data_IF_204395765115
#
_entry.id   IF_204395765115
#
_cell.length_a   1.000
_cell.length_b   1.000
_cell.length_c   1.000
_cell.angle_alpha   90.00
_cell.angle_beta   90.00
_cell.angle_gamma   90.00
#
_symmetry.space_group_name_H-M   'P 1'
#
loop_
_entity.id
_entity.type
_entity.pdbx_description
1 polymer ?
#
# COMPACT_ATOMS: atom_id res chain seq x y z
N UNK A 1 -0.39 8.83 -20.08
CA UNK A 1 -0.59 7.38 -21.36
C UNK A 1 -1.26 6.40 -20.41
N UNK A 2 -0.27 6.05 -19.70
CA UNK A 2 -0.64 4.82 -18.67
C UNK A 2 -1.58 4.68 -17.31
N UNK A 3 -1.88 5.92 -17.11
CA UNK A 3 -3.04 6.24 -15.95
C UNK A 3 -4.29 5.86 -17.20
N UNK A 4 -4.57 6.53 -18.01
CA UNK A 4 -5.57 6.76 -18.85
C UNK A 4 -5.70 5.19 -19.00
N UNK A 5 -4.62 4.33 -19.48
CA UNK A 5 -4.76 3.19 -20.14
C UNK A 5 -5.37 2.60 -18.46
N UNK A 6 -4.96 2.27 -17.40
CA UNK A 6 -5.38 1.44 -16.12
C UNK A 6 -6.98 1.81 -15.69
N UNK A 7 -6.92 3.35 -16.64
CA UNK A 7 -8.75 3.77 -16.16
C UNK A 7 -9.72 3.11 -16.53
N UNK A 8 -9.41 3.01 -18.26
CA UNK A 8 -10.56 2.44 -19.14
C UNK A 8 -9.95 0.06 -18.90
N UNK A 9 -8.90 -0.13 -18.70
CA UNK A 9 -8.88 -1.91 -18.44
C UNK A 9 -9.15 -2.07 -17.52
N UNK A 10 -8.90 -1.28 -16.02
CA UNK A 10 -8.91 -2.03 -14.89
C UNK A 10 -10.13 -1.30 -13.84
N UNK A 11 -10.25 0.13 -13.91
CA UNK A 11 -11.00 1.03 -13.52
C UNK A 11 -11.13 0.55 -12.07
N UNK A 12 -12.26 1.06 -11.59
CA UNK A 12 -12.42 1.02 -9.27
C UNK A 12 -11.20 1.24 -8.54
N UNK A 13 -10.94 0.43 -7.62
CA UNK A 13 -9.76 0.27 -6.99
C UNK A 13 -8.31 0.57 -7.38
N UNK A 14 -8.55 0.20 -8.83
CA UNK A 14 -6.80 0.24 -9.91
C UNK A 14 -6.99 1.73 -10.12
N UNK A 15 -8.41 2.52 -10.28
CA UNK A 15 -7.93 3.94 -10.89
C UNK A 15 -7.69 4.49 -9.56
N UNK A 16 -8.30 4.67 -8.58
CA UNK A 16 -8.42 5.27 -7.36
C UNK A 16 -6.61 5.16 -6.94
N UNK A 17 -6.12 3.55 -6.76
CA UNK A 17 -4.70 3.84 -6.06
C UNK A 17 -3.84 4.32 -7.42
N UNK A 18 -3.77 4.48 -8.50
CA UNK A 18 -2.95 4.63 -9.66
C UNK A 18 -2.95 6.35 -9.56
N UNK A 19 -4.04 6.96 -9.07
CA UNK A 19 -4.61 8.55 -8.76
C UNK A 19 -3.80 8.74 -7.44
N UNK A 20 -3.30 8.19 -6.67
CA UNK A 20 -2.86 8.65 -5.85
C UNK A 20 -1.30 8.51 -5.10
N UNK A 21 -0.81 7.60 -5.97
CA UNK A 21 0.88 7.31 -6.37
C UNK A 21 1.45 8.13 -7.50
N UNK A 22 0.50 8.69 -8.07
CA UNK A 22 1.22 9.49 -8.98
C UNK A 22 0.70 11.20 -8.44
N UNK A 23 -0.08 11.72 -7.77
CA UNK A 23 -0.64 12.50 -6.79
C UNK A 23 0.30 13.27 -5.43
N UNK A 24 1.24 11.90 -5.39
CA UNK A 24 1.48 12.19 -3.79
C UNK A 24 0.56 11.66 -2.69
N UNK A 25 -0.49 11.56 -3.07
CA UNK A 25 -1.43 11.17 -1.56
C UNK A 25 -0.87 10.24 -1.10
N UNK A 26 0.01 9.48 -1.45
CA UNK A 26 0.04 8.25 -0.91
C UNK A 26 1.02 8.54 0.70
N UNK A 27 1.84 9.64 0.40
CA UNK A 27 2.73 10.22 1.34
C UNK A 27 2.32 11.42 2.31
N UNK A 28 1.67 12.07 1.32
CA UNK A 28 1.42 14.05 1.63
C UNK A 28 0.01 14.23 2.90
N UNK A 29 -1.05 12.66 2.60
CA UNK A 29 -2.27 13.11 3.16
C UNK A 29 -2.18 13.01 4.76
N UNK A 30 -2.83 14.05 5.40
CA UNK A 30 -3.11 13.95 7.08
C UNK A 30 -4.03 13.19 7.41
N UNK A 31 -4.97 12.93 6.72
CA UNK A 31 -6.28 12.13 7.42
C UNK A 31 -6.23 10.60 6.23
N UNK A 32 -6.07 9.31 6.83
CA UNK A 32 -5.91 8.17 6.04
C UNK A 32 -7.31 7.60 5.40
N UNK A 33 -7.65 7.38 4.36
CA UNK A 33 -8.67 6.26 4.20
C UNK A 33 -8.53 5.25 4.38
N UNK A 34 -8.07 4.77 4.55
CA UNK A 34 -7.58 3.33 5.32
C UNK A 34 -6.68 3.00 6.30
N UNK A 35 -6.56 2.98 7.58
CA UNK A 35 -5.52 3.33 8.57
C UNK A 35 -4.57 1.77 8.45
N UNK A 36 -3.42 2.14 8.03
CA UNK A 36 -2.12 1.03 8.21
C UNK A 36 -2.24 -0.05 9.32
N UNK A 37 -2.66 0.49 10.51
CA UNK A 37 -3.02 -0.36 11.58
C UNK A 37 -4.03 -1.02 11.73
N UNK A 38 -5.56 -0.86 11.06
CA UNK A 38 -6.46 -1.60 11.03
C UNK A 38 -5.81 -2.32 9.87
N UNK A 39 -5.28 -2.42 8.59
CA UNK A 39 -4.81 -2.87 7.83
C UNK A 39 -4.17 -3.68 8.10
N UNK A 40 -3.39 -3.86 8.82
CA UNK A 40 -1.87 -4.24 9.52
C UNK A 40 -2.71 -5.67 10.20
N UNK A 41 -4.04 -5.64 11.33
CA UNK A 41 -4.46 -6.44 11.62
C UNK A 41 -5.49 -7.49 10.79
N UNK A 42 -6.19 -6.77 9.82
CA UNK A 42 -6.83 -7.65 8.32
C UNK A 42 -5.99 -8.55 8.08
N UNK A 43 -4.47 -8.49 7.49
CA UNK A 43 -3.63 -9.00 6.52
C UNK A 43 -2.92 -10.33 7.67
N UNK A 44 -2.78 -10.16 8.68
CA UNK A 44 -2.20 -10.75 9.53
C UNK A 44 -3.13 -11.80 10.21
N UNK A 45 -4.72 -11.54 10.40
CA UNK A 45 -6.21 -12.57 10.29
C UNK A 45 -5.59 -13.03 9.40
N UNK A 46 -6.14 -12.63 7.68
CA UNK A 46 -6.27 -13.02 6.66
C UNK A 46 -4.81 -14.57 6.39
N UNK A 47 -3.38 -14.10 6.88
CA UNK A 47 -2.59 -14.90 7.14
C UNK A 47 -2.62 -16.32 8.04
N UNK A 48 -3.47 -16.16 9.13
CA UNK A 48 -3.51 -16.69 10.31
C UNK A 48 -4.46 -17.81 10.01
N UNK A 49 -5.45 -17.37 9.03
CA UNK A 49 -6.50 -18.20 8.06
C UNK A 49 -5.43 -19.22 7.09
N UNK A 50 -5.06 -18.37 6.23
CA UNK A 50 -4.02 -19.39 5.41
C UNK A 50 -3.34 -20.67 5.97
N UNK A 51 -3.01 -19.81 7.02
CA UNK A 51 -1.39 -21.38 7.82
C UNK A 51 -2.89 -22.03 8.55
N UNK A 52 -3.92 -21.92 9.19
CA UNK A 52 -5.15 -23.26 9.69
C UNK A 52 -5.39 -23.91 8.18
N UNK A 53 -5.21 -23.54 7.28
CA UNK A 53 -6.03 -23.89 5.72
C UNK A 53 -4.87 -24.87 5.17
N UNK A 54 -3.46 -24.50 6.01
CA UNK A 54 -2.51 -25.13 5.09
C UNK A 54 -1.98 -24.69 3.26
N UNK A 55 -2.44 -23.52 3.45
CA UNK A 55 -2.20 -22.41 2.40
C UNK A 55 -1.53 -21.21 2.49
N UNK A 56 -0.08 -21.36 1.56
CA UNK A 56 1.16 -20.30 1.47
C UNK A 56 0.32 -18.98 0.55
N UNK A 57 -0.36 -17.36 1.35
CA UNK A 57 -0.49 -16.45 0.79
C UNK A 57 0.91 -15.76 0.34
N UNK A 58 1.48 -15.90 -0.76
CA UNK A 58 2.56 -15.14 -0.73
C UNK A 58 2.13 -13.44 -1.44
N UNK A 59 1.33 -13.42 -1.68
CA UNK A 59 1.22 -12.16 -2.46
C UNK A 59 0.38 -10.90 -0.82
N UNK A 60 0.09 -11.81 0.06
CA UNK A 60 -0.60 -11.28 1.58
C UNK A 60 1.00 -10.80 2.34
N UNK A 61 2.03 -11.68 2.20
CA UNK A 61 3.19 -11.82 2.52
C UNK A 61 4.33 -10.86 2.24
N UNK A 62 4.07 -10.27 0.87
CA UNK A 62 4.84 -9.28 0.38
C UNK A 62 4.30 -8.23 0.82
N UNK A 63 2.43 -7.75 0.39
CA UNK A 63 1.84 -6.43 0.84
C UNK A 63 2.21 -6.60 2.95
N UNK A 64 1.95 -7.43 3.18
CA UNK A 64 2.34 -6.92 4.62
C UNK A 64 3.92 -6.41 4.76
N UNK A 65 5.10 -7.30 3.91
CA UNK A 65 6.31 -6.42 4.33
C UNK A 65 6.16 -5.03 3.66
N UNK A 66 5.75 -4.50 2.58
CA UNK A 66 5.82 -3.26 2.71
C UNK A 66 5.10 -2.22 3.48
N UNK A 67 3.90 -2.71 3.72
CA UNK A 67 2.96 -2.67 4.81
C UNK A 67 3.96 -1.97 6.23
N UNK A 68 4.87 -2.99 6.83
CA UNK A 68 5.12 -2.71 7.89
C UNK A 68 6.87 -1.76 7.74
N UNK A 69 7.06 -1.43 6.32
CA UNK A 69 8.05 -1.18 5.97
C UNK A 69 7.55 0.84 5.69
N UNK A 70 6.44 0.87 4.98
CA UNK A 70 5.93 2.17 5.24
C UNK A 70 5.51 2.83 6.42
N UNK A 71 5.15 2.15 7.25
CA UNK A 71 4.75 2.38 8.88
C UNK A 71 6.01 2.47 9.71
N UNK A 72 7.24 2.00 9.53
CA UNK A 72 8.75 2.39 10.32
C UNK A 72 8.69 3.74 9.77
N UNK A 73 8.50 4.39 8.62
CA UNK A 73 9.14 5.21 7.75
C UNK A 73 8.23 6.27 8.18
N UNK A 74 6.92 6.16 8.69
CA UNK A 74 6.01 7.04 9.37
C UNK A 74 5.90 7.11 10.92
N UNK A 75 7.12 8.31 11.80
CA UNK A 75 7.01 8.60 13.16
C UNK A 75 5.48 8.67 13.66
N UNK A 76 4.40 8.60 12.64
CA UNK A 76 2.97 9.05 13.65
C UNK A 76 1.93 7.51 12.79
N UNK A 77 1.17 7.97 13.96
CA UNK A 77 -0.22 6.44 13.84
C UNK A 77 -0.97 6.45 12.58
N UNK A 78 -0.98 7.89 11.94
CA UNK A 78 -1.71 8.18 10.61
C UNK A 78 -1.30 7.70 9.27
N UNK A 79 -1.05 6.56 8.94
CA UNK A 79 -0.42 5.90 7.68
C UNK A 79 -1.88 5.59 6.79
N UNK A 80 -1.82 5.85 5.81
CA UNK A 80 -2.51 5.44 4.87
C UNK A 80 -1.96 3.68 4.07
N UNK A 81 -2.73 2.81 4.04
CA UNK A 81 -2.46 1.92 3.10
C UNK A 81 -1.52 1.79 1.85
N UNK A 82 -2.24 2.96 1.01
CA UNK A 82 -1.21 3.25 -0.14
C UNK A 82 0.20 3.79 -0.07
N UNK A 83 0.06 4.07 1.33
CA UNK A 83 1.85 4.39 1.62
C UNK A 83 3.23 3.18 1.61
N UNK A 84 2.29 1.91 0.87
CA UNK A 84 2.85 0.85 0.44
C UNK A 84 3.84 1.45 -0.86
N UNK A 85 3.78 2.07 -1.68
CA UNK A 85 4.21 2.64 -2.85
C UNK A 85 5.15 2.94 -2.80
N UNK A 86 5.25 4.13 -1.58
CA UNK A 86 6.46 4.84 -0.90
C UNK A 86 7.77 3.62 -0.56
N UNK A 87 6.69 2.91 0.33
CA UNK A 87 8.05 1.83 0.78
C UNK A 87 8.43 0.68 -0.84
N UNK A 88 7.89 0.62 -1.28
CA UNK A 88 8.08 -0.26 -2.81
C UNK A 88 9.35 0.76 -3.72
N UNK A 89 9.03 2.33 -4.08
CA UNK A 89 9.97 2.97 -4.19
C UNK A 89 11.38 3.03 -3.76
N UNK A 90 11.49 3.37 -2.43
CA UNK A 90 12.56 2.77 -1.63
C UNK A 90 13.59 1.86 -2.20
N UNK A 91 12.84 0.81 -2.12
CA UNK A 91 13.38 -0.47 -1.69
C UNK A 91 13.83 -0.90 -3.34
N UNK A 92 13.56 0.06 -4.42
CA UNK A 92 14.02 0.55 -5.80
C UNK A 92 15.06 1.57 -6.27
N UNK A 93 15.30 2.05 -4.94
CA UNK A 93 16.13 3.24 -5.06
C UNK A 93 16.02 4.67 -5.19
N UNK A 94 14.46 4.58 -5.59
CA UNK A 94 13.91 6.03 -5.81
C UNK A 94 13.11 6.39 -4.38
N UNK A 95 13.38 7.88 -4.08
CA UNK A 95 12.63 8.12 -2.61
C UNK A 95 11.13 7.93 -2.24
N UNK A 96 11.06 7.32 -1.27
CA UNK A 96 9.53 7.62 -0.42
C UNK A 96 8.60 8.48 -1.24
N UNK A 97 8.66 9.40 -1.31
CA UNK A 97 7.82 10.88 -1.62
C UNK A 97 8.21 10.66 -3.37
N UNK A 98 7.15 10.98 -3.79
CA UNK A 98 7.48 11.39 -5.42
C UNK A 98 7.27 12.76 -5.68
N UNK A 99 8.48 13.14 -6.57
CA UNK A 99 8.34 14.40 -7.10
C UNK A 99 6.84 14.86 -7.82
N UNK A 100 6.01 15.40 -7.27
CA UNK A 100 5.23 15.94 -9.13
C UNK A 100 5.49 16.78 -9.83
#
# INVERSE_FOLDING_TARGET
MVKKFTDIMHGRIYSVYSGRMLSGEHWARSEPYALADMVLKDIKHLLGLGQEANMELKNALTGLAYLQKAMRRSLGDQVDVSAIYGAVREAYGLEFENQD
#
